data_IF_583033476086
#
_entry.id   IF_583033476086
#
_cell.length_a   1.000
_cell.length_b   1.000
_cell.length_c   1.000
_cell.angle_alpha   90.00
_cell.angle_beta   90.00
_cell.angle_gamma   90.00
#
_symmetry.space_group_name_H-M   'P 1'
#
loop_
_entity.id
_entity.type
_entity.pdbx_description
1 polymer ?
#
# COMPACT_ATOMS: atom_id res chain seq x y z
N UNK A 1 -25.87 -12.39 -48.33
CA UNK A 1 -25.97 -12.37 -46.54
C UNK A 1 -26.17 -10.88 -45.83
N UNK A 2 -26.95 -10.28 -46.03
CA UNK A 2 -27.23 -9.09 -44.62
C UNK A 2 -26.95 -10.12 -43.06
N UNK A 3 -26.71 -9.05 -42.18
CA UNK A 3 -27.76 -7.94 -41.31
C UNK A 3 -26.61 -7.85 -40.30
N UNK A 4 -25.80 -7.06 -40.12
CA UNK A 4 -26.29 -5.34 -39.21
C UNK A 4 -26.10 -5.63 -37.63
N UNK A 5 -25.45 -4.46 -37.50
CA UNK A 5 -25.50 -3.56 -36.19
C UNK A 5 -24.19 -3.04 -35.46
N UNK A 6 -23.81 -1.78 -35.25
CA UNK A 6 -24.56 -0.35 -35.43
C UNK A 6 -23.21 0.27 -35.92
N UNK A 7 -23.68 1.71 -36.10
CA UNK A 7 -24.68 2.32 -35.96
C UNK A 7 -24.04 3.73 -35.05
N UNK A 8 -23.70 4.88 -35.52
CA UNK A 8 -24.06 6.25 -35.87
C UNK A 8 -23.12 6.94 -34.33
N UNK A 9 -22.01 7.75 -33.98
CA UNK A 9 -22.74 9.19 -34.55
C UNK A 9 -21.52 10.53 -33.63
N UNK A 10 -21.07 11.11 -34.10
CA UNK A 10 -21.11 12.45 -35.16
C UNK A 10 -19.47 12.88 -35.36
N UNK A 11 -19.67 13.52 -36.50
CA UNK A 11 -18.70 14.68 -36.81
C UNK A 11 -18.25 16.06 -36.49
N UNK A 12 -17.30 16.65 -36.03
CA UNK A 12 -17.89 18.19 -36.08
C UNK A 12 -16.25 18.73 -36.51
N UNK A 13 -16.39 18.27 -38.37
CA UNK A 13 -16.10 19.89 -38.83
C UNK A 13 -14.76 20.52 -38.69
N UNK A 14 -14.26 20.87 -39.80
CA UNK A 14 -13.15 21.23 -40.15
C UNK A 14 -13.02 23.24 -39.48
N UNK A 15 -12.00 23.42 -39.46
CA UNK A 15 -11.50 24.79 -39.43
C UNK A 15 -9.99 24.62 -39.40
N UNK A 16 -9.98 25.92 -41.50
CA UNK A 16 -8.76 25.93 -41.50
C UNK A 16 -7.56 26.86 -40.47
N UNK A 17 -6.51 26.50 -40.26
CA UNK A 17 -6.26 27.39 -39.00
C UNK A 17 -4.41 27.74 -39.97
N UNK A 18 -4.22 28.68 -39.66
CA UNK A 18 -2.97 28.66 -40.64
C UNK A 18 -1.42 28.56 -40.24
N UNK A 19 -0.31 28.04 -40.91
CA UNK A 19 0.43 27.66 -40.90
C UNK A 19 1.47 28.56 -39.41
N UNK A 20 1.69 28.34 -38.20
CA UNK A 20 2.63 29.12 -37.70
C UNK A 20 3.97 29.02 -37.92
N UNK A 21 4.76 29.75 -37.96
CA UNK A 21 6.21 29.53 -38.67
C UNK A 21 6.82 28.99 -37.20
N UNK A 22 7.22 27.95 -37.34
CA UNK A 22 8.65 27.76 -36.07
C UNK A 22 9.79 28.81 -36.10
N UNK A 23 9.78 29.50 -35.24
CA UNK A 23 10.82 30.04 -34.44
C UNK A 23 11.74 29.10 -33.36
N UNK A 24 13.00 28.51 -34.23
CA UNK A 24 13.97 27.89 -33.41
C UNK A 24 14.14 28.15 -32.11
N UNK A 25 14.00 27.98 -31.12
CA UNK A 25 14.48 28.19 -29.62
C UNK A 25 15.95 27.94 -29.52
N UNK A 26 16.48 28.42 -28.52
CA UNK A 26 18.01 28.53 -28.91
C UNK A 26 18.29 26.62 -27.76
N UNK A 27 19.43 26.38 -27.80
CA UNK A 27 18.99 25.02 -27.00
C UNK A 27 20.09 25.03 -25.86
N UNK A 28 18.96 25.27 -24.73
CA UNK A 28 20.13 25.32 -23.13
C UNK A 28 20.82 24.03 -23.56
N UNK A 29 22.08 24.39 -23.33
CA UNK A 29 23.38 24.06 -22.85
C UNK A 29 23.24 23.45 -21.42
N UNK A 30 22.68 22.23 -20.65
CA UNK A 30 22.37 21.32 -19.40
C UNK A 30 24.06 21.35 -19.04
N UNK A 31 24.30 22.46 -17.80
CA UNK A 31 26.14 22.23 -17.50
C UNK A 31 25.12 21.18 -16.57
N UNK A 32 25.70 19.66 -16.23
CA UNK A 32 26.00 19.04 -15.00
C UNK A 32 26.40 19.43 -14.46
N UNK A 33 26.16 19.79 -13.02
CA UNK A 33 27.13 19.83 -11.61
C UNK A 33 27.02 18.64 -11.49
N UNK A 34 28.73 18.66 -10.77
CA UNK A 34 29.13 17.68 -10.77
C UNK A 34 28.40 16.79 -9.25
N UNK A 35 28.29 15.48 -9.35
CA UNK A 35 27.53 14.46 -7.95
C UNK A 35 27.97 15.28 -7.10
N UNK A 36 27.18 15.50 -6.06
CA UNK A 36 27.38 16.08 -4.75
C UNK A 36 27.77 14.84 -4.05
N UNK A 37 28.89 14.90 -3.08
CA UNK A 37 29.08 13.52 -2.53
C UNK A 37 28.20 13.56 -1.33
N UNK A 38 27.12 12.64 -1.35
CA UNK A 38 26.26 12.48 -0.06
C UNK A 38 27.42 12.02 0.99
N UNK A 39 27.33 12.37 2.09
CA UNK A 39 28.24 12.21 3.25
C UNK A 39 27.93 10.94 4.06
N UNK A 40 27.92 9.79 3.69
CA UNK A 40 27.57 8.62 3.76
C UNK A 40 27.42 8.56 5.07
N UNK A 41 25.80 8.77 5.95
CA UNK A 41 25.51 8.60 7.42
C UNK A 41 24.94 7.51 7.28
N UNK A 42 24.97 6.59 8.54
CA UNK A 42 23.69 5.30 8.61
C UNK A 42 22.62 5.93 9.25
N UNK A 43 21.58 6.15 8.36
CA UNK A 43 20.23 6.29 8.39
C UNK A 43 19.57 5.36 9.29
N UNK A 44 19.40 5.69 10.66
CA UNK A 44 19.00 4.66 11.77
C UNK A 44 17.67 5.20 11.82
N UNK A 45 16.24 4.58 12.19
CA UNK A 45 15.18 4.80 12.46
C UNK A 45 14.69 3.81 13.47
N UNK A 46 13.80 4.22 14.66
CA UNK A 46 13.42 3.45 15.59
C UNK A 46 11.94 3.28 15.14
N UNK A 47 11.22 1.94 14.73
CA UNK A 47 10.29 1.87 13.86
C UNK A 47 9.25 1.29 15.20
N UNK A 48 8.17 1.58 15.86
CA UNK A 48 7.43 0.90 16.68
C UNK A 48 6.58 -0.31 16.22
N UNK A 49 6.31 -1.59 17.07
CA UNK A 49 5.47 -2.32 16.82
C UNK A 49 4.28 -2.20 16.44
N UNK A 50 3.37 -2.52 15.67
CA UNK A 50 1.89 -2.75 15.53
C UNK A 50 1.94 -3.96 15.43
N UNK A 51 0.82 -4.31 15.48
CA UNK A 51 -0.27 -5.30 15.26
C UNK A 51 -1.54 -5.22 14.64
N UNK A 52 -1.58 -5.86 13.47
CA UNK A 52 -2.93 -5.91 12.56
C UNK A 52 -3.68 -6.57 12.89
N UNK A 53 -5.10 -7.06 13.43
CA UNK A 53 -5.72 -8.26 13.80
C UNK A 53 -6.80 -8.10 12.74
N UNK A 54 -7.07 -9.08 12.16
CA UNK A 54 -8.40 -9.46 11.16
C UNK A 54 -8.91 -9.95 12.34
N UNK A 55 -10.78 -9.96 12.63
CA UNK A 55 -11.47 -11.10 13.48
C UNK A 55 -12.24 -11.79 12.42
N UNK A 56 -12.96 -12.40 12.70
CA UNK A 56 -13.98 -12.89 12.04
C UNK A 56 -15.37 -12.65 12.43
N UNK A 57 -16.70 -13.05 12.39
CA UNK A 57 -18.17 -12.47 12.91
C UNK A 57 -18.20 -12.86 14.37
N UNK A 58 -17.50 -13.82 14.69
CA UNK A 58 -17.56 -14.31 16.35
C UNK A 58 -16.79 -13.51 17.20
N UNK A 59 -15.76 -13.11 16.61
CA UNK A 59 -14.55 -12.19 16.91
C UNK A 59 -13.25 -12.83 17.58
N UNK A 60 -13.34 -13.54 16.52
CA UNK A 60 -12.39 -14.92 16.55
C UNK A 60 -11.18 -14.59 15.85
N UNK A 61 -9.57 -13.88 16.40
CA UNK A 61 -8.36 -13.67 15.13
C UNK A 61 -8.50 -14.78 14.05
N UNK A 62 -8.44 -14.51 12.78
CA UNK A 62 -8.46 -15.13 11.57
C UNK A 62 -7.07 -14.49 10.76
N UNK A 63 -6.48 -13.81 11.03
CA UNK A 63 -5.24 -13.11 10.75
C UNK A 63 -4.57 -11.86 11.65
N UNK A 64 -3.21 -12.40 11.57
CA UNK A 64 -2.06 -11.53 12.61
C UNK A 64 -1.64 -11.03 11.82
N UNK A 65 -0.70 -9.81 11.59
CA UNK A 65 0.01 -9.20 10.74
C UNK A 65 0.60 -8.15 11.72
N UNK A 66 2.22 -7.84 11.55
CA UNK A 66 3.10 -7.42 12.54
C UNK A 66 3.93 -6.70 11.62
N UNK A 67 4.32 -5.25 11.38
CA UNK A 67 4.84 -4.35 10.58
C UNK A 67 6.47 -5.11 10.58
N UNK A 68 6.97 -5.47 11.82
CA UNK A 68 7.95 -5.50 11.78
C UNK A 68 8.99 -7.09 11.40
N UNK A 69 7.79 -8.25 11.11
CA UNK A 69 7.75 -9.32 10.63
C UNK A 69 8.07 -10.43 12.17
N UNK A 70 8.16 -9.61 13.45
CA UNK A 70 8.43 -9.82 14.89
C UNK A 70 7.26 -11.09 15.27
N UNK A 71 7.22 -11.81 15.99
CA UNK A 71 6.34 -12.85 16.35
C UNK A 71 5.15 -11.72 17.36
N UNK A 72 3.72 -11.27 17.08
CA UNK A 72 3.35 -10.64 18.31
C UNK A 72 3.65 -11.00 19.57
N UNK A 73 3.44 -10.35 20.79
CA UNK A 73 2.97 -10.50 22.12
C UNK A 73 2.22 -9.83 23.18
N UNK A 74 1.79 -8.81 22.52
CA UNK A 74 0.30 -8.59 22.66
C UNK A 74 0.51 -6.76 24.25
N UNK A 75 1.98 -6.56 23.73
CA UNK A 75 2.10 -5.24 24.53
C UNK A 75 2.38 -3.98 23.32
N UNK A 76 2.52 -4.29 22.07
CA UNK A 76 2.31 -3.74 20.36
C UNK A 76 1.28 -2.86 20.72
N UNK A 77 1.24 -1.61 19.73
CA UNK A 77 -0.06 -0.86 18.84
C UNK A 77 -0.49 -1.94 18.41
N UNK A 78 -1.90 -2.42 18.82
CA UNK A 78 -3.08 -3.57 18.66
C UNK A 78 -3.68 -2.33 17.54
N UNK A 79 -4.67 -2.64 16.10
CA UNK A 79 -5.57 -2.24 15.53
C UNK A 79 -6.60 -3.65 15.13
N UNK A 80 -7.50 -3.86 15.64
CA UNK A 80 -8.61 -4.65 15.72
C UNK A 80 -9.28 -4.48 14.33
N UNK A 81 -9.80 -4.97 13.35
CA UNK A 81 -10.50 -5.17 12.24
C UNK A 81 -11.54 -6.24 12.26
N UNK A 82 -12.88 -5.97 12.15
CA UNK A 82 -13.90 -6.98 11.97
C UNK A 82 -14.62 -6.85 10.65
N UNK A 83 -14.58 -7.63 9.60
CA UNK A 83 -15.57 -7.09 8.26
C UNK A 83 -14.96 -5.39 7.67
N UNK A 84 -13.63 -5.36 8.31
CA UNK A 84 -13.11 -4.27 7.28
C UNK A 84 -13.46 -2.97 8.27
N UNK A 85 -14.34 -3.05 9.14
CA UNK A 85 -14.53 -1.70 10.30
C UNK A 85 -13.93 -2.33 11.59
N UNK A 86 -13.24 -1.22 12.13
CA UNK A 86 -12.30 -1.05 13.04
C UNK A 86 -12.75 -1.28 14.48
N UNK A 87 -12.47 -2.45 15.04
CA UNK A 87 -13.60 -2.75 16.24
C UNK A 87 -12.05 -2.06 17.41
N UNK A 88 -12.78 -1.66 18.73
CA UNK A 88 -12.63 -1.61 20.08
C UNK A 88 -11.43 -3.07 20.36
N UNK A 89 -10.11 -2.78 21.09
CA UNK A 89 -9.42 -3.24 21.47
C UNK A 89 -9.81 -4.36 22.55
N UNK A 90 -10.56 -5.76 23.13
CA UNK A 90 -10.47 -6.13 24.40
C UNK A 90 -9.48 -6.71 25.18
N UNK A 91 -10.04 -6.75 26.74
CA UNK A 91 -8.69 -7.07 27.42
C UNK A 91 -8.27 -8.56 26.78
N UNK A 92 -9.91 -9.47 27.00
CA UNK A 92 -9.53 -10.46 26.16
C UNK A 92 -8.93 -10.77 24.68
N UNK A 93 -8.89 -10.11 23.77
CA UNK A 93 -8.06 -9.84 22.74
C UNK A 93 -6.52 -9.96 22.85
N UNK A 94 -6.55 -9.16 24.18
CA UNK A 94 -4.75 -9.50 24.12
C UNK A 94 -4.24 -9.68 25.29
N UNK A 95 -5.23 -10.68 25.60
CA UNK A 95 -4.68 -12.04 26.54
C UNK A 95 -4.34 -12.98 25.99
N UNK A 96 -5.25 -13.22 24.98
CA UNK A 96 -5.31 -14.40 24.04
C UNK A 96 -3.89 -14.47 22.82
N UNK A 97 -4.11 -13.25 22.71
CA UNK A 97 -2.68 -12.69 21.64
C UNK A 97 -1.02 -12.71 22.77
N UNK A 98 -1.12 -12.79 24.05
CA UNK A 98 0.31 -13.50 24.95
C UNK A 98 -0.03 -14.50 25.10
N UNK A 99 -0.60 -15.45 25.17
CA UNK A 99 -0.93 -16.85 25.76
C UNK A 99 -0.86 -17.51 24.67
N UNK A 100 -1.24 -17.31 23.11
CA UNK A 100 -1.14 -17.94 22.21
C UNK A 100 0.34 -17.98 21.50
N UNK A 101 0.32 -19.05 20.99
CA UNK A 101 1.84 -19.62 19.82
C UNK A 101 1.53 -19.71 18.93
N UNK A 102 2.27 -18.44 18.47
CA UNK A 102 1.94 -17.94 16.76
C UNK A 102 2.70 -18.99 15.93
N UNK A 103 2.35 -19.74 14.44
CA UNK A 103 3.18 -20.01 13.56
C UNK A 103 2.93 -18.86 12.94
N UNK A 104 4.24 -18.65 12.18
CA UNK A 104 4.66 -17.45 11.35
C UNK A 104 4.42 -18.42 10.17
N UNK A 105 3.91 -17.85 9.11
CA UNK A 105 3.79 -18.19 7.68
C UNK A 105 5.36 -17.53 6.59
N UNK A 106 6.08 -18.65 6.74
CA UNK A 106 7.67 -18.21 6.14
C UNK A 106 7.21 -17.66 4.33
N UNK A 107 5.89 -17.92 3.90
CA UNK A 107 5.21 -17.80 2.59
C UNK A 107 5.19 -16.10 2.55
N UNK A 108 4.52 -15.66 3.85
CA UNK A 108 4.27 -14.63 4.01
C UNK A 108 4.57 -13.43 5.19
N UNK A 109 5.87 -12.95 5.18
CA UNK A 109 6.85 -12.44 6.18
C UNK A 109 6.25 -11.33 6.71
N UNK A 110 5.79 -11.98 8.31
CA UNK A 110 4.80 -10.73 9.12
C UNK A 110 3.19 -11.28 9.31
N UNK A 111 2.99 -12.18 8.32
CA UNK A 111 1.81 -12.75 8.82
C UNK A 111 1.65 -13.48 9.84
N UNK A 112 1.07 -14.36 10.86
CA UNK A 112 1.32 -15.20 11.87
C UNK A 112 -0.34 -16.35 11.68
N UNK A 113 -0.17 -17.18 11.79
CA UNK A 113 -1.89 -18.25 11.77
C UNK A 113 -2.39 -18.33 13.25
N UNK A 114 -3.43 -17.40 12.90
CA UNK A 114 -4.19 -17.47 13.76
C UNK A 114 -5.43 -18.69 14.16
N UNK A 115 -5.85 -19.17 15.44
CA UNK A 115 -6.75 -20.20 15.35
C UNK A 115 -7.67 -20.77 13.93
#
# INVERSE_FOLDING_TARGET
MAIAAGGSQWTLARDDAPVAQVRSAPVATHQALAPATAAGGNLSATIPRAVVIRLDTHGRPVSVMTNTGARPVGDEEIHASRQGAQVAVSNGLLQRIRTHVFEGDWSRPGEWHAW
#
